data_IF_655145697359
#
_entry.id   IF_655145697359
#
_cell.length_a   1.000
_cell.length_b   1.000
_cell.length_c   1.000
_cell.angle_alpha   90.00
_cell.angle_beta   90.00
_cell.angle_gamma   90.00
#
_symmetry.space_group_name_H-M   'P 1'
#
loop_
_entity.id
_entity.type
_entity.pdbx_description
1 polymer ?
#
# COMPACT_ATOMS: atom_id res chain seq x y z
N UNK A 1 21.61 -32.17 -31.91
CA UNK A 1 21.24 -30.82 -32.07
C UNK A 1 21.46 -29.59 -32.38
N UNK A 2 21.75 -30.23 -34.25
CA UNK A 2 21.60 -28.97 -35.43
C UNK A 2 20.15 -29.40 -35.75
N UNK A 3 19.67 -28.29 -35.45
CA UNK A 3 18.07 -28.00 -36.60
C UNK A 3 16.73 -27.83 -35.31
N UNK A 4 16.70 -27.94 -34.07
CA UNK A 4 15.63 -27.92 -32.96
C UNK A 4 14.71 -26.44 -33.61
N UNK A 5 15.58 -25.80 -33.40
CA UNK A 5 15.49 -23.84 -33.64
C UNK A 5 14.93 -23.52 -34.92
N UNK A 6 15.79 -24.43 -35.95
CA UNK A 6 15.47 -24.30 -37.36
C UNK A 6 14.31 -24.51 -38.00
N UNK A 7 14.03 -26.15 -37.52
CA UNK A 7 12.72 -26.57 -37.79
C UNK A 7 11.79 -25.76 -36.48
N UNK A 8 11.71 -25.35 -35.87
CA UNK A 8 10.52 -24.25 -35.07
C UNK A 8 10.09 -23.20 -36.22
N UNK A 9 11.37 -22.69 -37.20
CA UNK A 9 11.00 -20.90 -37.66
C UNK A 9 10.45 -21.76 -38.51
N UNK A 10 11.22 -23.24 -38.91
CA UNK A 10 10.66 -23.64 -40.38
C UNK A 10 9.17 -24.24 -40.76
N UNK A 11 8.61 -24.96 -39.52
CA UNK A 11 7.57 -25.20 -39.05
C UNK A 11 6.32 -23.94 -39.03
N UNK A 12 7.10 -23.12 -38.04
CA UNK A 12 6.31 -21.87 -37.84
C UNK A 12 6.02 -20.83 -39.10
N UNK A 13 6.46 -20.91 -40.38
CA UNK A 13 6.50 -20.54 -41.05
C UNK A 13 5.48 -21.54 -42.46
N UNK A 14 5.99 -22.82 -42.27
CA UNK A 14 5.15 -23.48 -43.31
C UNK A 14 3.74 -24.40 -42.62
N UNK A 15 3.92 -24.25 -41.48
CA UNK A 15 2.53 -24.99 -40.93
C UNK A 15 1.10 -24.58 -41.44
N UNK A 16 1.18 -22.73 -42.06
CA UNK A 16 0.10 -22.57 -42.92
C UNK A 16 -0.38 -23.38 -44.11
N UNK A 17 0.11 -24.14 -44.41
CA UNK A 17 -0.34 -25.01 -45.66
C UNK A 17 0.15 -26.92 -45.85
N UNK A 18 -0.57 -27.29 -44.65
CA UNK A 18 -0.58 -28.27 -44.22
C UNK A 18 -1.02 -28.89 -42.76
N UNK A 19 -2.14 -29.41 -42.19
CA UNK A 19 -2.62 -29.44 -40.98
C UNK A 19 -1.92 -30.84 -40.08
N UNK A 20 -0.74 -31.82 -41.15
CA UNK A 20 -0.21 -32.98 -40.69
C UNK A 20 0.71 -32.22 -39.28
N UNK A 21 0.97 -31.08 -39.84
CA UNK A 21 2.58 -30.97 -38.50
C UNK A 21 2.31 -30.54 -37.56
N UNK A 22 0.86 -29.68 -37.27
CA UNK A 22 0.40 -28.52 -36.08
C UNK A 22 0.42 -28.95 -35.01
N UNK A 23 -0.33 -30.61 -35.15
CA UNK A 23 -0.52 -31.42 -33.03
C UNK A 23 0.61 -31.51 -32.93
N UNK A 24 1.38 -32.15 -33.75
CA UNK A 24 3.29 -32.38 -32.92
C UNK A 24 3.83 -31.50 -32.70
N UNK A 25 3.89 -30.46 -33.63
CA UNK A 25 4.73 -29.42 -33.27
C UNK A 25 3.61 -28.47 -31.87
N UNK A 26 2.30 -28.52 -31.43
CA UNK A 26 1.98 -27.55 -30.67
C UNK A 26 2.27 -28.99 -29.09
N UNK A 27 2.40 -30.20 -29.21
CA UNK A 27 2.63 -31.31 -28.58
C UNK A 27 3.83 -30.96 -28.41
N UNK A 28 4.94 -30.78 -29.02
CA UNK A 28 7.06 -30.73 -28.71
C UNK A 28 6.43 -28.80 -27.76
N UNK A 29 5.66 -28.25 -28.00
CA UNK A 29 5.80 -26.38 -27.47
C UNK A 29 5.17 -26.92 -26.48
N UNK A 30 3.81 -27.95 -25.79
CA UNK A 30 3.61 -28.00 -24.68
C UNK A 30 4.76 -29.04 -23.46
N UNK A 31 5.67 -29.79 -24.04
CA UNK A 31 6.89 -30.22 -23.23
C UNK A 31 7.48 -29.14 -22.89
N UNK A 32 8.36 -28.59 -24.06
CA UNK A 32 8.88 -27.49 -23.94
C UNK A 32 8.42 -26.14 -22.60
N UNK A 33 7.56 -25.62 -22.89
CA UNK A 33 6.93 -25.20 -22.01
C UNK A 33 6.70 -25.68 -20.47
N UNK A 34 6.20 -26.93 -20.29
CA UNK A 34 6.01 -27.80 -19.10
C UNK A 34 6.94 -27.88 -18.38
N UNK A 35 8.58 -27.97 -18.97
CA UNK A 35 9.84 -28.66 -18.86
C UNK A 35 10.07 -26.83 -18.30
N UNK A 36 9.72 -25.47 -19.01
CA UNK A 36 10.37 -24.17 -18.61
C UNK A 36 9.53 -23.50 -17.22
N UNK A 37 8.44 -24.30 -17.01
CA UNK A 37 8.00 -23.84 -15.93
C UNK A 37 8.55 -24.31 -14.37
N UNK A 38 9.48 -25.00 -14.37
CA UNK A 38 10.79 -25.35 -13.37
C UNK A 38 11.18 -24.11 -13.36
N UNK A 39 11.87 -22.99 -14.30
CA UNK A 39 12.83 -22.31 -14.13
C UNK A 39 12.33 -20.51 -13.73
N UNK A 40 12.83 -20.08 -12.78
CA UNK A 40 12.42 -19.05 -12.41
C UNK A 40 12.92 -17.56 -12.72
N UNK A 41 13.84 -18.14 -13.65
CA UNK A 41 13.88 -16.27 -14.79
C UNK A 41 13.09 -16.79 -15.98
N UNK A 42 12.03 -17.73 -16.10
CA UNK A 42 11.55 -17.75 -17.52
C UNK A 42 10.86 -16.56 -18.10
N UNK A 43 10.54 -15.85 -19.17
CA UNK A 43 10.25 -14.67 -19.81
C UNK A 43 8.69 -15.56 -19.50
N UNK A 44 7.74 -14.43 -19.24
CA UNK A 44 6.39 -15.49 -19.46
C UNK A 44 5.58 -14.40 -20.82
N UNK A 45 6.11 -13.06 -20.47
CA UNK A 45 5.56 -12.00 -21.47
C UNK A 45 6.86 -11.25 -21.97
N UNK A 46 5.88 -11.07 -23.23
CA UNK A 46 7.25 -9.85 -24.24
C UNK A 46 6.38 -8.52 -23.91
N UNK A 47 7.07 -7.61 -23.61
CA UNK A 47 6.33 -6.20 -23.06
C UNK A 47 6.77 -5.53 -24.33
N UNK A 48 7.51 -5.53 -25.50
CA UNK A 48 7.69 -5.28 -26.73
C UNK A 48 7.29 -5.73 -28.05
N UNK A 49 6.10 -6.48 -27.15
CA UNK A 49 5.11 -6.91 -28.65
C UNK A 49 4.40 -5.67 -29.30
N UNK A 50 3.56 -6.52 -30.20
CA UNK A 50 2.10 -5.85 -31.19
C UNK A 50 1.50 -5.01 -29.73
N UNK A 51 0.69 -5.80 -28.78
CA UNK A 51 0.11 -5.36 -27.70
C UNK A 51 0.64 -4.08 -26.90
N UNK A 52 2.28 -3.47 -27.13
CA UNK A 52 2.25 -2.31 -26.73
C UNK A 52 2.73 -1.08 -27.59
N UNK A 53 2.94 -1.39 -28.64
CA UNK A 53 2.81 -1.01 -29.75
C UNK A 53 1.34 -0.21 -30.16
N UNK A 54 0.29 -1.10 -30.14
CA UNK A 54 -1.19 -0.52 -29.77
C UNK A 54 -1.34 0.01 -28.93
N UNK A 55 -0.83 0.13 -27.55
CA UNK A 55 -1.16 1.04 -26.72
C UNK A 55 -0.35 2.05 -26.37
N UNK A 56 0.77 2.41 -27.09
CA UNK A 56 1.49 3.45 -27.38
C UNK A 56 0.34 4.47 -28.23
N UNK A 57 0.00 3.97 -29.67
CA UNK A 57 -0.51 4.24 -30.55
C UNK A 57 -2.21 5.15 -29.88
N UNK A 58 -2.89 3.85 -29.19
CA UNK A 58 -4.07 4.32 -28.55
C UNK A 58 -4.15 5.20 -27.20
N UNK A 59 -2.73 6.16 -26.70
CA UNK A 59 -2.38 7.04 -25.64
C UNK A 59 -2.96 5.77 -24.38
N UNK A 60 -3.03 4.30 -24.14
CA UNK A 60 -2.78 3.86 -22.98
C UNK A 60 -2.00 2.85 -22.73
N UNK A 61 -0.96 3.94 -23.19
CA UNK A 61 0.75 3.13 -22.73
C UNK A 61 1.07 3.71 -21.27
N UNK A 62 1.10 3.02 -20.16
CA UNK A 62 1.56 2.86 -18.56
C UNK A 62 3.17 2.65 -19.17
N UNK A 63 3.70 3.71 -18.81
CA UNK A 63 5.64 3.78 -18.72
C UNK A 63 6.00 3.26 -17.40
N UNK A 64 5.24 3.54 -16.34
CA UNK A 64 5.78 2.77 -14.91
C UNK A 64 5.55 1.30 -14.96
N UNK A 65 4.15 0.90 -15.41
CA UNK A 65 4.27 -0.57 -15.50
C UNK A 65 4.99 -1.44 -16.44
N UNK A 66 5.25 -0.64 -17.51
CA UNK A 66 6.44 -1.39 -18.61
C UNK A 66 7.62 -0.93 -17.89
N UNK A 67 8.59 -0.23 -17.11
CA UNK A 67 9.46 0.09 -16.49
C UNK A 67 9.57 -1.47 -15.50
N UNK A 68 8.80 -1.88 -14.61
CA UNK A 68 8.93 -2.57 -13.94
C UNK A 68 8.74 -4.41 -15.13
N UNK A 69 7.77 -4.36 -15.84
CA UNK A 69 7.92 -5.36 -16.12
C UNK A 69 9.34 -5.74 -16.86
N UNK A 70 10.21 -5.22 -17.72
CA UNK A 70 11.41 -5.05 -18.04
C UNK A 70 12.66 -4.93 -16.73
N UNK A 71 12.35 -4.81 -15.59
CA UNK A 71 13.39 -5.13 -14.47
C UNK A 71 13.65 -6.34 -14.38
N UNK A 72 12.85 -7.42 -14.56
CA UNK A 72 12.94 -8.63 -14.26
C UNK A 72 13.27 -9.46 -15.53
N UNK A 73 13.35 -8.92 -16.77
CA UNK A 73 13.66 -9.77 -17.74
C UNK A 73 15.15 -9.55 -18.64
N UNK A 74 15.73 -10.72 -18.33
CA UNK A 74 17.60 -10.81 -18.65
C UNK A 74 17.54 -10.86 -20.01
N UNK A 75 16.93 -10.16 -20.72
CA UNK A 75 17.22 -9.85 -22.15
C UNK A 75 18.23 -7.85 -23.11
N UNK A 76 18.89 -8.35 -23.34
CA UNK A 76 19.70 -7.23 -24.11
C UNK A 76 18.19 -6.13 -24.73
N UNK A 77 17.51 -6.53 -25.23
CA UNK A 77 16.13 -5.90 -25.63
C UNK A 77 15.45 -5.12 -24.42
N UNK A 78 15.37 -5.79 -23.19
CA UNK A 78 15.13 -4.99 -22.14
C UNK A 78 15.27 -4.11 -21.90
N UNK A 79 16.81 -4.15 -21.75
CA UNK A 79 17.85 -3.44 -21.57
C UNK A 79 17.93 -1.92 -22.33
N UNK A 80 17.75 -2.05 -23.65
CA UNK A 80 17.35 -0.97 -24.54
C UNK A 80 16.12 -0.11 -24.62
N UNK A 81 15.09 -1.34 -23.89
CA UNK A 81 13.74 -0.55 -24.06
C UNK A 81 13.67 0.52 -22.82
N UNK A 82 14.42 -0.10 -21.66
CA UNK A 82 14.59 0.83 -20.32
C UNK A 82 14.97 2.12 -20.65
N UNK A 83 16.12 2.15 -21.35
CA UNK A 83 16.88 3.09 -21.67
C UNK A 83 16.01 4.63 -22.64
N UNK A 84 15.06 3.40 -23.70
CA UNK A 84 14.51 4.54 -24.40
C UNK A 84 13.30 4.96 -23.69
N UNK A 85 12.69 3.98 -22.51
CA UNK A 85 11.87 4.57 -21.98
C UNK A 85 11.85 5.60 -21.37
N UNK A 86 13.39 5.79 -20.25
CA UNK A 86 14.12 6.13 -19.81
C UNK A 86 14.33 7.92 -21.02
N UNK A 87 15.03 7.88 -21.60
CA UNK A 87 15.13 9.03 -22.90
C UNK A 87 13.22 9.52 -23.34
N UNK A 88 12.70 9.09 -23.23
CA UNK A 88 11.45 9.48 -23.80
C UNK A 88 10.64 9.99 -23.14
N UNK A 89 10.43 9.54 -21.37
CA UNK A 89 10.23 10.12 -20.33
C UNK A 89 10.81 11.74 -20.36
N UNK A 90 12.21 11.68 -20.01
CA UNK A 90 12.98 12.58 -19.88
C UNK A 90 12.65 13.93 -21.15
N UNK A 91 12.33 13.58 -22.49
CA UNK A 91 11.76 14.17 -23.39
C UNK A 91 10.26 14.72 -23.09
N UNK A 92 9.23 14.27 -22.38
CA UNK A 92 7.82 14.51 -22.44
C UNK A 92 7.16 13.58 -23.62
N UNK A 93 8.09 13.05 -23.91
CA UNK A 93 7.46 12.06 -25.31
C UNK A 93 6.07 10.97 -24.39
N UNK A 94 6.24 10.51 -23.10
CA UNK A 94 5.88 9.66 -22.79
C UNK A 94 5.20 9.66 -20.78
N UNK A 95 4.24 9.34 -20.65
CA UNK A 95 3.76 9.70 -19.31
C UNK A 95 3.34 11.19 -18.97
N UNK A 96 2.63 11.11 -17.71
CA UNK A 96 2.85 13.02 -16.88
C UNK A 96 3.69 13.85 -16.82
N UNK A 97 3.79 15.22 -17.00
CA UNK A 97 5.03 15.42 -16.76
C UNK A 97 5.21 15.30 -15.59
N UNK A 98 6.87 15.53 -14.86
CA UNK A 98 6.97 15.50 -13.56
C UNK A 98 6.10 16.68 -12.83
N UNK A 99 6.05 15.81 -11.81
CA UNK A 99 5.14 16.58 -10.53
C UNK A 99 5.71 17.98 -10.10
N UNK A 100 5.09 19.15 -10.18
CA UNK A 100 5.63 20.14 -9.55
C UNK A 100 6.47 20.19 -8.09
N UNK A 101 7.34 21.29 -8.11
CA UNK A 101 8.22 21.20 -6.97
C UNK A 101 7.55 21.16 -5.86
N UNK A 102 8.13 20.45 -4.36
CA UNK A 102 7.01 20.15 -3.46
C UNK A 102 6.56 21.57 -2.49
N UNK A 103 7.54 22.67 -2.63
CA UNK A 103 7.00 23.97 -2.38
C UNK A 103 5.91 24.14 -3.40
N UNK A 104 5.59 24.21 -4.54
CA UNK A 104 4.51 24.63 -5.41
C UNK A 104 3.19 23.73 -5.64
N UNK A 105 3.81 22.81 -4.55
CA UNK A 105 2.07 21.82 -4.08
C UNK A 105 1.71 22.23 -2.94
N UNK A 106 2.42 22.66 -2.33
CA UNK A 106 2.35 23.30 -0.80
C UNK A 106 1.69 24.20 -1.17
N UNK A 107 1.93 25.39 -2.12
CA UNK A 107 1.26 26.31 -2.27
C UNK A 107 -0.25 26.09 -2.71
N UNK A 108 -0.55 25.31 -3.61
CA UNK A 108 -1.78 25.35 -4.24
C UNK A 108 -2.76 24.91 -2.94
N UNK A 109 -2.42 24.63 -1.91
CA UNK A 109 -3.33 23.97 -1.06
C UNK A 109 -2.92 24.81 0.16
N UNK A 110 -4.58 25.45 1.31
CA UNK A 110 -4.53 26.52 2.18
C UNK A 110 -4.07 25.72 3.06
N UNK A 111 -3.14 26.20 4.32
CA UNK A 111 -2.55 25.88 5.32
C UNK A 111 -3.93 25.43 6.28
N UNK A 112 -5.08 26.19 6.18
CA UNK A 112 -6.50 25.71 7.10
C UNK A 112 -6.96 24.80 6.80
N UNK A 113 -7.16 24.55 5.30
CA UNK A 113 -7.48 23.20 4.34
C UNK A 113 -6.88 21.64 5.03
N UNK A 114 -5.70 21.90 5.44
CA UNK A 114 -4.97 20.77 6.21
C UNK A 114 -4.97 20.85 7.50
N UNK A 115 -5.30 22.33 8.04
CA UNK A 115 -5.70 22.04 9.71
C UNK A 115 -7.38 21.54 9.41
N UNK A 116 -8.14 21.80 9.03
CA UNK A 116 -9.38 21.44 9.16
C UNK A 116 -9.41 19.41 8.74
N UNK A 117 -8.62 18.82 7.74
CA UNK A 117 -8.66 17.69 7.29
C UNK A 117 -7.65 16.95 9.01
N UNK A 118 -6.62 17.16 9.00
CA UNK A 118 -6.01 16.81 10.46
C UNK A 118 -7.36 16.96 11.51
N UNK A 119 -7.96 17.72 11.75
CA UNK A 119 -8.70 17.52 12.57
C UNK A 119 -10.01 16.55 12.45
N UNK A 120 -10.44 17.04 11.32
CA UNK A 120 -11.22 15.84 11.29
C UNK A 120 -10.93 13.85 11.21
N UNK A 121 -9.13 14.26 10.96
CA UNK A 121 -8.48 12.78 11.37
C UNK A 121 -9.07 12.36 12.40
N UNK A 122 -8.54 13.43 13.50
CA UNK A 122 -8.46 13.03 14.85
C UNK A 122 -9.97 13.11 15.31
N UNK A 123 -10.75 13.76 15.04
CA UNK A 123 -12.37 13.86 15.65
C UNK A 123 -12.56 12.12 15.47
N UNK A 124 -12.61 11.72 13.87
CA UNK A 124 -13.13 10.01 13.61
C UNK A 124 -11.94 9.15 14.36
N UNK A 125 -10.81 9.16 14.95
CA UNK A 125 -9.51 8.73 15.69
C UNK A 125 -10.44 8.38 17.26
N UNK A 126 -10.93 9.64 17.16
CA UNK A 126 -11.26 9.83 19.01
C UNK A 126 -12.77 8.73 18.93
N UNK A 127 -13.43 9.16 18.13
CA UNK A 127 -14.94 8.42 17.87
C UNK A 127 -14.72 6.65 17.89
N UNK A 128 -13.69 6.34 17.03
CA UNK A 128 -13.22 5.15 17.14
C UNK A 128 -13.05 4.45 18.21
N UNK A 129 -12.04 5.09 18.91
CA UNK A 129 -10.97 4.36 20.54
C UNK A 129 -11.95 3.72 21.26
N UNK A 130 -12.82 4.15 21.92
CA UNK A 130 -13.52 3.62 22.82
C UNK A 130 -13.98 1.63 22.25
N UNK A 131 -14.36 1.93 21.12
CA UNK A 131 -14.96 0.60 20.71
C UNK A 131 -13.61 -0.32 20.19
N UNK A 132 -12.81 0.30 19.77
CA UNK A 132 -11.10 -0.28 19.20
C UNK A 132 -10.89 -0.70 20.36
N UNK A 133 -10.29 -0.03 21.04
CA UNK A 133 -9.53 -0.19 22.23
C UNK A 133 -10.03 -1.44 22.93
N UNK A 134 -11.57 -1.56 23.45
CA UNK A 134 -11.99 -2.11 24.52
C UNK A 134 -11.92 -3.84 23.57
N UNK A 135 -12.23 -3.33 22.19
CA UNK A 135 -12.90 -4.81 21.63
C UNK A 135 -10.58 -5.51 21.25
N UNK A 136 -9.81 -4.64 20.95
CA UNK A 136 -8.33 -4.98 20.90
C UNK A 136 -7.68 -5.37 22.01
N UNK A 137 -8.06 -4.99 23.41
CA UNK A 137 -7.55 -5.44 24.37
C UNK A 137 -8.12 -6.54 24.69
N UNK A 138 -9.26 -7.22 24.47
CA UNK A 138 -10.11 -8.65 24.97
C UNK A 138 -9.22 -9.44 23.85
N UNK A 139 -9.23 -9.38 22.29
CA UNK A 139 -8.88 -9.80 21.58
C UNK A 139 -6.83 -10.05 21.71
N UNK A 140 -6.60 -9.38 21.92
CA UNK A 140 -5.09 -9.27 22.21
C UNK A 140 -4.59 -10.45 23.84
N UNK A 141 -5.74 -10.21 24.94
CA UNK A 141 -5.51 -10.94 26.20
C UNK A 141 -5.90 -12.32 25.85
N UNK A 142 -6.91 -12.63 24.87
CA UNK A 142 -7.43 -14.12 24.18
C UNK A 142 -6.08 -15.01 23.64
N UNK A 143 -5.13 -14.13 22.99
CA UNK A 143 -3.60 -14.53 22.57
C UNK A 143 -2.39 -14.56 22.84
N UNK A 144 -3.06 -13.88 24.49
CA UNK A 144 -1.35 -14.26 24.95
C UNK A 144 -0.30 -12.47 24.98
N UNK A 145 -1.61 -11.57 24.28
CA UNK A 145 -0.94 -10.57 24.15
C UNK A 145 -1.45 -9.65 25.31
N UNK A 146 -0.52 -7.75 25.27
CA UNK A 146 -0.99 -7.06 26.12
C UNK A 146 -1.25 -5.82 24.87
N UNK A 147 -1.85 -4.85 25.30
CA UNK A 147 -1.72 -3.28 24.53
C UNK A 147 -0.57 -2.79 25.58
N UNK A 148 -0.07 -2.25 24.88
CA UNK A 148 1.44 -1.00 25.32
C UNK A 148 1.32 0.46 24.79
N UNK A 149 1.86 1.50 25.48
CA UNK A 149 1.68 2.92 25.02
C UNK A 149 1.07 3.52 24.91
N UNK A 150 -0.14 3.53 25.71
CA UNK A 150 -1.72 3.65 25.32
C UNK A 150 -1.68 5.11 25.58
N UNK A 151 -0.98 5.96 26.04
CA UNK A 151 -0.30 7.29 26.15
C UNK A 151 -0.44 8.21 24.80
N UNK A 152 0.06 7.35 23.72
CA UNK A 152 0.41 7.50 22.20
C UNK A 152 -0.93 7.03 21.14
N UNK A 153 -1.81 6.91 21.44
CA UNK A 153 -2.54 5.96 20.52
C UNK A 153 -3.49 6.69 19.43
N UNK A 154 -3.42 7.55 19.79
CA UNK A 154 -4.14 9.38 19.14
C UNK A 154 -3.00 9.83 18.83
N UNK A 155 -3.29 10.08 17.03
CA UNK A 155 -1.88 11.45 16.80
C UNK A 155 -2.14 12.80 16.99
N UNK A 156 -1.55 13.44 17.48
CA UNK A 156 -1.95 14.89 17.97
C UNK A 156 -2.08 15.61 16.45
N UNK A 157 -3.21 16.72 16.78
CA UNK A 157 -3.08 17.76 15.06
C UNK A 157 -2.18 17.38 14.72
N UNK A 158 -0.99 18.34 15.14
CA UNK A 158 0.36 18.86 14.67
C UNK A 158 0.96 17.98 13.84
N UNK A 159 1.28 16.88 14.40
CA UNK A 159 1.45 15.56 14.18
C UNK A 159 0.93 14.92 12.45
N UNK A 160 -0.29 14.95 12.76
CA UNK A 160 -1.14 14.99 11.52
C UNK A 160 -1.41 15.78 10.41
N UNK A 161 -0.85 17.43 10.53
CA UNK A 161 -0.54 18.35 9.78
C UNK A 161 1.01 17.94 9.12
N UNK A 162 1.52 17.51 9.88
CA UNK A 162 2.54 17.15 9.40
C UNK A 162 3.10 15.69 9.00
N UNK A 163 2.47 15.17 8.74
CA UNK A 163 1.95 13.98 8.04
C UNK A 163 1.71 14.09 6.47
N UNK A 164 0.28 15.31 6.74
CA UNK A 164 -0.33 15.26 5.26
C UNK A 164 0.51 16.05 4.38
N UNK A 165 1.21 17.16 5.14
CA UNK A 165 2.47 17.76 4.53
C UNK A 165 3.17 17.25 3.70
N UNK A 166 3.85 16.11 4.25
CA UNK A 166 4.57 15.07 4.20
C UNK A 166 4.79 13.76 2.66
N UNK A 167 3.11 13.78 2.94
CA UNK A 167 2.24 13.26 1.76
C UNK A 167 2.43 14.02 0.35
N UNK A 168 1.99 15.33 0.70
CA UNK A 168 1.68 15.69 -0.64
C UNK A 168 3.31 16.40 -0.89
N UNK A 169 4.27 16.63 -0.39
CA UNK A 169 5.33 16.99 -0.93
C UNK A 169 6.45 15.49 -1.46
N UNK A 170 6.39 15.01 -0.76
CA UNK A 170 7.67 13.80 -0.81
C UNK A 170 6.76 12.76 -1.47
N UNK A 171 5.73 12.28 -0.93
CA UNK A 171 4.59 11.29 -2.09
C UNK A 171 3.84 11.66 -3.40
N UNK A 172 4.11 12.75 -3.33
CA UNK A 172 2.94 13.71 -4.66
C UNK A 172 1.94 13.42 -4.95
N UNK A 173 1.43 13.23 -3.40
CA UNK A 173 -0.45 13.25 -3.25
C UNK A 173 -1.21 14.55 -3.21
N UNK A 174 -2.27 14.53 -3.89
CA UNK A 174 -3.34 15.87 -3.49
C UNK A 174 -3.06 15.99 -1.92
N UNK A 175 -4.09 16.56 -1.47
CA UNK A 175 -4.82 16.65 0.18
C UNK A 175 -5.72 15.47 0.23
N UNK A 176 -6.42 15.03 -0.85
CA UNK A 176 -7.30 14.43 -0.62
C UNK A 176 -7.07 12.59 -0.46
N UNK A 177 -5.63 12.32 -1.15
CA UNK A 177 -5.40 11.63 -1.41
C UNK A 177 -3.66 10.95 0.04
N UNK A 178 -3.70 12.03 0.50
CA UNK A 178 -3.07 12.47 1.53
C UNK A 178 -3.53 12.07 3.05
N UNK A 179 -5.00 12.63 2.64
CA UNK A 179 -5.98 12.15 3.64
C UNK A 179 -6.54 10.57 3.90
N UNK A 180 -6.72 10.44 2.88
CA UNK A 180 -6.72 8.75 2.58
C UNK A 180 -5.86 7.84 2.80
N UNK A 181 -4.76 8.34 2.85
CA UNK A 181 -3.37 7.55 3.13
C UNK A 181 -3.02 7.69 4.70
N UNK A 182 -3.87 8.20 5.41
CA UNK A 182 -3.03 8.06 6.90
C UNK A 182 -4.03 7.21 7.45
N UNK A 183 -3.77 6.07 8.06
CA UNK A 183 -3.50 4.47 8.65
C UNK A 183 -3.67 5.11 9.87
N UNK A 184 -2.52 6.06 10.55
CA UNK A 184 -2.09 5.84 12.10
C UNK A 184 -2.85 7.12 13.32
N UNK A 185 -3.58 7.70 12.52
CA UNK A 185 -4.55 8.35 13.59
C UNK A 185 -4.96 7.93 15.24
N UNK A 186 -5.52 6.47 14.50
CA UNK A 186 -5.44 6.00 16.31
C UNK A 186 -4.73 4.79 15.71
N UNK A 187 -3.73 4.18 16.45
CA UNK A 187 -2.49 3.41 16.38
C UNK A 187 -2.25 2.86 17.63
N UNK A 188 -2.17 1.20 17.92
CA UNK A 188 -2.00 0.45 19.08
C UNK A 188 -0.61 -0.07 18.82
N UNK A 189 0.29 -0.16 20.23
CA UNK A 189 0.96 -1.52 20.24
C UNK A 189 0.10 -2.47 21.26
N UNK A 190 0.38 -3.72 20.36
CA UNK A 190 0.34 -5.47 20.70
C UNK A 190 1.89 -5.98 21.12
N UNK A 191 1.85 -6.23 22.26
CA UNK A 191 3.19 -6.57 23.06
C UNK A 191 2.93 -8.38 22.65
N UNK A 192 3.76 -9.16 22.44
CA UNK A 192 3.41 -10.49 22.53
C UNK A 192 4.69 -11.13 22.67
N UNK A 193 4.78 -12.29 23.94
CA UNK A 193 6.09 -12.89 23.61
C UNK A 193 6.58 -13.24 22.63
N UNK A 194 7.89 -13.50 22.61
CA UNK A 194 8.84 -13.92 21.36
C UNK A 194 8.30 -15.89 21.20
N UNK A 195 8.20 -16.24 21.72
CA UNK A 195 7.78 -18.19 21.55
C UNK A 195 6.45 -17.93 20.90
N UNK A 196 5.62 -17.60 21.05
CA UNK A 196 4.57 -17.06 20.38
C UNK A 196 3.67 -15.88 19.71
N UNK A 197 4.69 -15.23 19.23
CA UNK A 197 4.45 -13.89 18.65
C UNK A 197 3.69 -14.00 17.43
N UNK A 198 4.28 -15.33 16.45
CA UNK A 198 3.59 -15.39 15.03
C UNK A 198 2.17 -16.14 15.29
N UNK A 199 1.85 -17.11 16.12
CA UNK A 199 0.93 -17.80 16.37
C UNK A 199 -0.35 -16.52 16.77
N UNK A 200 -0.05 -15.66 18.12
CA UNK A 200 -0.53 -14.64 18.98
C UNK A 200 -1.32 -13.68 17.65
N UNK A 201 -0.13 -13.09 17.02
CA UNK A 201 -0.24 -12.46 15.62
C UNK A 201 -1.27 -12.52 14.80
N UNK A 202 -1.48 -13.84 14.49
CA UNK A 202 -2.80 -14.63 13.28
C UNK A 202 -3.24 -14.93 14.29
N UNK A 203 -3.72 -15.46 15.20
CA UNK A 203 -4.80 -15.21 16.07
C UNK A 203 -5.77 -13.76 15.99
N UNK A 204 -4.52 -12.89 16.61
CA UNK A 204 -5.40 -11.83 16.96
C UNK A 204 -5.54 -11.20 15.39
N UNK A 205 -4.99 -11.40 14.41
CA UNK A 205 -5.99 -10.68 12.86
C UNK A 205 -6.85 -11.60 12.66
N UNK A 206 -6.67 -12.98 12.43
CA UNK A 206 -8.15 -13.39 12.73
C UNK A 206 -9.53 -13.39 13.86
N UNK A 207 -9.55 -13.43 14.96
CA UNK A 207 -10.24 -12.17 15.72
C UNK A 207 -10.79 -11.35 15.50
N UNK A 208 -9.69 -10.32 14.68
CA UNK A 208 -10.23 -9.17 14.26
C UNK A 208 -11.30 -8.95 12.84
N UNK A 209 -10.62 -9.65 11.69
CA UNK A 209 -11.26 -9.76 10.94
C UNK A 209 -12.88 -10.56 10.80
N UNK A 210 -13.37 -11.46 11.72
CA UNK A 210 -14.58 -12.04 12.46
C UNK A 210 -15.23 -11.03 12.99
N UNK A 211 -14.55 -9.92 13.63
CA UNK A 211 -15.43 -8.64 13.86
C UNK A 211 -15.50 -7.49 12.76
N UNK A 212 -15.12 -7.90 11.35
CA UNK A 212 -15.26 -7.28 10.64
C UNK A 212 -14.14 -5.84 10.31
N UNK A 213 -13.16 -6.30 10.98
CA UNK A 213 -12.25 -5.19 10.91
C UNK A 213 -10.90 -6.33 10.13
N UNK A 214 -11.06 -5.59 8.79
CA UNK A 214 -10.24 -6.32 7.75
C UNK A 214 -8.87 -5.51 7.64
N UNK A 215 -7.77 -6.64 7.59
CA UNK A 215 -6.66 -6.05 7.04
C UNK A 215 -6.39 -5.74 5.51
N UNK A 216 -5.63 -4.36 5.73
CA UNK A 216 -5.62 -3.86 4.53
C UNK A 216 -4.08 -3.83 3.79
N UNK A 217 -3.15 -3.47 4.71
CA UNK A 217 -1.63 -3.45 4.37
C UNK A 217 -0.66 -4.37 5.98
N UNK A 218 0.61 -5.16 5.49
CA UNK A 218 0.83 -5.90 6.42
C UNK A 218 1.97 -5.43 5.72
N UNK A 219 3.01 -4.71 6.63
CA UNK A 219 4.57 -4.72 6.26
C UNK A 219 5.76 -5.08 7.95
N UNK A 220 6.13 -6.70 7.60
CA UNK A 220 7.25 -6.83 8.14
C UNK A 220 8.41 -6.65 8.15
N UNK A 221 8.49 -5.93 9.19
CA UNK A 221 10.03 -5.13 10.09
C UNK A 221 11.16 -6.15 10.07
N UNK A 222 10.19 -6.95 10.79
CA UNK A 222 11.59 -7.97 11.46
C UNK A 222 12.46 -8.78 10.31
N UNK A 223 11.55 -8.95 9.16
CA UNK A 223 12.44 -9.31 7.49
C UNK A 223 13.39 -8.56 6.93
N UNK A 224 13.41 -7.25 7.48
CA UNK A 224 14.47 -6.21 6.92
C UNK A 224 15.76 -6.41 7.15
N UNK A 225 16.52 -6.16 6.21
CA UNK A 225 18.04 -6.14 6.04
C UNK A 225 18.63 -5.01 7.40
N UNK A 226 19.47 -4.95 8.20
CA UNK A 226 20.12 -3.87 8.92
C UNK A 226 18.44 -3.10 9.66
N UNK A 227 17.80 -3.63 10.48
CA UNK A 227 16.67 -2.99 10.44
C UNK A 227 16.65 -1.82 11.97
N UNK A 228 16.35 -0.60 11.97
CA UNK A 228 16.90 0.76 12.69
C UNK A 228 15.64 0.24 13.07
N UNK A 229 14.52 -0.61 13.09
CA UNK A 229 13.02 -0.71 14.49
C UNK A 229 12.51 -1.65 13.56
N UNK A 230 12.12 -3.55 14.77
CA UNK A 230 11.53 -4.00 14.49
C UNK A 230 9.93 -4.31 14.84
N UNK A 231 9.09 -4.82 14.10
CA UNK A 231 7.59 -4.76 14.10
C UNK A 231 6.87 -4.93 13.59
N UNK A 232 5.79 -6.11 13.38
CA UNK A 232 4.99 -5.74 11.72
C UNK A 232 4.05 -5.25 12.59
N UNK A 233 3.68 -4.09 11.23
CA UNK A 233 2.60 -3.44 11.47
C UNK A 233 1.32 -3.58 10.24
N UNK A 234 0.64 -3.39 10.83
CA UNK A 234 -0.60 -3.97 10.10
C UNK A 234 -1.52 -2.48 10.03
N UNK A 235 -2.48 -2.64 8.90
CA UNK A 235 -3.28 -1.24 8.82
C UNK A 235 -4.74 -2.32 8.81
N UNK A 236 -5.56 -1.79 9.37
CA UNK A 236 -6.98 -2.26 9.45
C UNK A 236 -7.83 -1.29 8.98
N UNK A 237 -8.73 -1.59 8.33
CA UNK A 237 -10.33 -0.85 7.97
C UNK A 237 -11.11 -1.72 8.80
N UNK A 238 -12.14 -0.39 9.93
CA UNK A 238 -13.14 -0.78 10.24
C UNK A 238 -14.37 -0.84 10.05
N UNK A 239 -15.35 -1.49 10.18
CA UNK A 239 -16.65 -1.70 9.66
C UNK A 239 -17.19 -0.61 8.98
N UNK A 240 -16.79 0.61 9.27
CA UNK A 240 -17.70 1.79 9.06
C UNK A 240 -16.54 2.25 7.88
N UNK A 241 -15.32 1.63 7.32
CA UNK A 241 -14.43 1.86 6.64
C UNK A 241 -13.37 2.89 6.82
N UNK A 242 -13.02 3.39 8.16
CA UNK A 242 -11.79 3.93 8.45
C UNK A 242 -10.95 3.27 9.06
N UNK A 243 -9.59 3.78 8.79
CA UNK A 243 -8.34 3.36 8.83
C UNK A 243 -7.85 3.48 10.25
N UNK A 244 -7.12 2.11 10.34
CA UNK A 244 -6.35 2.41 12.04
C UNK A 244 -4.79 1.39 11.76
N UNK A 245 -3.79 1.53 12.79
CA UNK A 245 -3.15 0.81 12.94
C UNK A 245 -2.91 -0.01 13.78
N UNK A 246 -2.32 -1.46 13.38
CA UNK A 246 -1.76 -2.25 14.87
C UNK A 246 -0.20 -2.45 14.74
N UNK A 247 0.89 -2.49 15.43
CA UNK A 247 2.19 -2.74 15.58
C UNK A 247 2.27 -3.81 16.59
N UNK A 248 2.55 -5.08 15.76
CA UNK A 248 2.80 -6.08 17.14
C UNK A 248 4.66 -6.28 16.94
N UNK A 249 4.71 -6.58 18.73
CA UNK A 249 6.31 -6.30 19.12
C UNK A 249 6.53 -7.15 20.18
N UNK A 250 7.53 -7.90 20.23
CA UNK A 250 8.41 -8.84 21.57
C UNK A 250 8.59 -7.20 22.99
N UNK A 251 8.91 -7.47 23.84
CA UNK A 251 8.94 -7.09 25.23
C UNK A 251 9.91 -6.01 24.44
N UNK A 252 11.01 -6.94 24.16
CA UNK A 252 12.16 -6.07 23.72
C UNK A 252 12.38 -5.21 22.75
N UNK A 253 11.69 -5.46 21.68
CA UNK A 253 11.19 -4.57 20.91
C UNK A 253 10.58 -3.18 20.93
N UNK A 254 9.40 -3.59 22.00
CA UNK A 254 8.91 -2.18 21.99
C UNK A 254 9.40 -1.08 23.43
N UNK A 255 10.07 -2.35 24.48
CA UNK A 255 11.38 -1.58 24.64
C UNK A 255 12.35 -0.28 23.90
N UNK A 256 12.75 -0.99 22.93
CA UNK A 256 13.82 -0.19 22.20
C UNK A 256 13.12 1.03 21.67
N UNK A 257 11.90 0.79 21.22
CA UNK A 257 10.89 1.21 20.56
C UNK A 257 10.50 2.81 21.04
N UNK A 258 10.55 2.30 22.25
CA UNK A 258 10.12 3.90 23.24
C UNK A 258 11.83 4.18 23.69
N UNK A 259 12.89 3.53 23.67
CA UNK A 259 14.00 4.22 24.18
C UNK A 259 14.25 5.00 22.66
N UNK A 260 14.20 5.06 21.68
CA UNK A 260 14.66 5.69 20.21
C UNK A 260 13.46 6.42 19.76
N UNK A 261 12.45 6.74 20.55
CA UNK A 261 11.37 7.60 20.01
C UNK A 261 11.89 8.91 18.97
N UNK A 262 12.83 9.61 20.15
CA UNK A 262 13.11 10.90 19.90
C UNK A 262 13.85 10.59 18.78
N UNK A 263 14.89 9.53 18.99
CA UNK A 263 16.04 9.66 17.41
C UNK A 263 15.02 9.28 16.15
N UNK A 264 13.65 8.72 16.06
CA UNK A 264 13.12 8.52 15.19
C UNK A 264 12.41 9.75 14.31
N UNK A 265 11.66 10.41 15.22
CA UNK A 265 11.77 12.34 15.45
C UNK A 265 12.60 13.21 14.50
N UNK A 266 14.09 12.79 15.23
CA UNK A 266 14.90 13.58 14.49
C UNK A 266 15.27 13.19 13.42
N UNK A 267 15.58 11.42 12.96
CA UNK A 267 15.68 10.85 11.57
C UNK A 267 14.56 11.97 10.69
N UNK A 268 13.20 11.76 11.03
CA UNK A 268 12.52 11.77 10.19
C UNK A 268 12.32 13.17 9.52
N UNK A 269 12.94 14.50 11.02
CA UNK A 269 12.99 15.47 10.86
C UNK A 269 13.99 16.44 9.69
N UNK A 270 15.28 15.85 9.54
CA UNK A 270 16.38 15.66 8.71
C UNK A 270 15.72 15.01 7.22
N UNK A 271 14.86 13.90 7.26
CA UNK A 271 14.59 13.52 5.87
C UNK A 271 13.44 14.97 5.31
N UNK A 272 12.99 15.39 6.30
CA UNK A 272 11.98 16.59 5.68
C UNK A 272 12.93 17.76 5.13
N UNK A 273 13.89 18.34 6.11
CA UNK A 273 14.89 18.84 5.46
C UNK A 273 15.59 18.71 4.28
N UNK A 274 15.81 17.67 3.99
CA UNK A 274 16.50 17.19 2.57
C UNK A 274 17.51 16.95 2.91
N UNK A 275 18.18 16.29 3.97
CA UNK A 275 19.71 15.58 4.78
C UNK A 275 19.58 14.71 3.72
N UNK A 276 20.80 14.88 3.18
CA UNK A 276 21.78 13.11 2.46
C UNK A 276 21.46 11.74 3.23
N UNK A 277 21.35 10.71 2.72
CA UNK A 277 20.79 9.86 3.11
C UNK A 277 22.16 9.11 4.14
N UNK A 278 23.26 9.83 3.95
CA UNK A 278 24.46 9.58 4.89
C UNK A 278 24.10 9.75 6.53
N UNK A 279 24.07 11.44 6.86
CA UNK A 279 23.16 11.66 8.05
C UNK A 279 22.11 11.21 8.32
N UNK A 280 21.00 10.81 7.83
CA UNK A 280 20.02 9.67 8.06
C UNK A 280 20.54 8.25 8.57
N UNK A 281 21.46 7.95 8.19
CA UNK A 281 22.06 6.63 8.43
C UNK A 281 23.00 6.71 9.83
N UNK A 282 23.49 8.15 9.86
CA UNK A 282 24.54 8.20 11.23
C UNK A 282 23.55 8.65 11.92
N UNK A 283 22.37 9.14 12.11
CA UNK A 283 20.99 9.38 13.04
C UNK A 283 20.86 8.29 13.50
N UNK A 284 20.43 7.08 13.09
CA UNK A 284 19.72 5.73 13.04
C UNK A 284 21.01 4.72 13.47
N UNK A 285 21.99 4.65 13.12
CA UNK A 285 22.75 3.94 13.87
C UNK A 285 22.79 3.23 14.88
N UNK A 286 22.60 4.16 16.08
CA UNK A 286 22.62 3.56 17.73
C UNK A 286 21.48 2.90 17.61
N UNK A 287 20.26 3.34 16.94
CA UNK A 287 18.97 2.31 16.92
C UNK A 287 19.13 0.80 15.84
N UNK A 288 20.14 1.03 15.07
CA UNK A 288 20.58 -0.63 14.23
C UNK A 288 21.10 -0.86 15.31
N UNK A 289 21.75 -0.61 15.37
CA UNK A 289 22.78 -1.98 16.51
C UNK A 289 22.19 -2.57 17.55
N UNK A 290 21.56 -1.50 18.24
CA UNK A 290 20.57 -1.80 19.14
C UNK A 290 19.34 -3.02 18.72
N UNK A 291 18.98 -3.20 18.07
CA UNK A 291 18.22 -3.87 17.11
C UNK A 291 18.53 -4.85 16.48
N UNK A 292 19.21 -5.17 15.79
CA UNK A 292 20.73 -5.75 15.41
C UNK A 292 21.03 -7.17 16.38
N UNK A 293 20.98 -6.70 18.09
CA UNK A 293 21.29 -7.68 18.83
C UNK A 293 19.56 -8.20 19.47
N UNK A 294 18.88 -8.01 18.93
CA UNK A 294 17.58 -8.36 19.58
C UNK A 294 16.75 -9.60 18.24
N UNK A 295 16.69 -10.81 18.50
CA UNK A 295 16.28 -11.81 17.83
C UNK A 295 15.21 -12.06 17.33
N UNK A 296 14.88 -12.05 16.28
CA UNK A 296 13.55 -12.22 15.36
C UNK A 296 12.60 -13.46 15.91
N UNK A 297 11.84 -13.13 16.40
CA UNK A 297 10.63 -14.42 16.71
C UNK A 297 10.81 -15.39 15.72
N UNK A 298 10.26 -16.81 16.27
CA UNK A 298 10.48 -17.78 15.08
C UNK A 298 8.82 -17.44 14.50
N UNK A 299 9.07 -18.36 12.99
CA UNK A 299 8.22 -18.04 12.16
C UNK A 299 8.09 -16.95 11.65
N UNK A 300 8.89 -15.21 12.06
CA UNK A 300 8.69 -14.33 11.82
C UNK A 300 8.78 -14.07 9.90
N UNK A 301 9.69 -13.99 9.66
CA UNK A 301 10.54 -14.43 8.41
C UNK A 301 9.76 -14.86 6.99
N UNK A 302 8.37 -15.81 7.53
CA UNK A 302 7.48 -16.43 6.79
C UNK A 302 6.62 -15.45 6.74
N UNK A 303 6.32 -14.55 7.49
CA UNK A 303 5.13 -13.35 7.30
C UNK A 303 5.58 -12.58 5.90
N UNK A 304 4.93 -12.97 4.75
CA UNK A 304 4.67 -11.70 3.60
C UNK A 304 4.90 -10.63 3.86
N UNK A 305 4.95 -9.54 3.44
CA UNK A 305 4.72 -8.16 3.28
C UNK A 305 3.31 -8.54 2.46
N UNK A 306 2.09 -7.50 2.54
CA UNK A 306 1.23 -7.73 2.16
C UNK A 306 0.48 -6.48 1.87
N UNK A 307 -0.43 -5.59 0.43
CA UNK A 307 -1.06 -4.51 0.80
C UNK A 307 -2.38 -5.62 -0.62
N UNK A 308 -3.43 -5.01 0.00
CA UNK A 308 -4.85 -4.56 -0.70
C UNK A 308 -4.88 -3.79 -2.52
N UNK A 309 -5.06 -4.57 -3.43
CA UNK A 309 -4.40 -4.21 -4.83
C UNK A 309 -5.45 -3.17 -5.27
N UNK A 310 -6.12 -2.43 -3.95
CA UNK A 310 -6.78 -1.71 -4.70
C UNK A 310 -7.17 -0.63 -3.73
N UNK A 311 -6.59 0.39 -2.78
CA UNK A 311 -6.45 1.14 -2.06
C UNK A 311 -7.30 2.82 -2.21
N UNK A 312 -7.09 3.22 -3.53
CA UNK A 312 -8.19 4.33 -3.92
C UNK A 312 -9.22 4.44 -4.82
N UNK A 313 -9.95 3.19 -4.71
CA UNK A 313 -11.52 3.15 -5.68
C UNK A 313 -12.93 3.18 -4.52
N UNK A 314 -12.67 2.14 -3.52
CA UNK A 314 -13.81 2.10 -2.56
C UNK A 314 -14.20 2.77 -1.76
N UNK A 315 -14.26 3.99 -1.69
CA UNK A 315 -14.39 5.07 -0.50
C UNK A 315 -14.84 6.18 -1.60
N UNK A 316 -15.43 6.12 -2.97
CA UNK A 316 -15.80 6.99 -3.60
C UNK A 316 -17.37 6.48 -4.02
N UNK A 317 -17.91 5.60 -3.47
CA UNK A 317 -18.85 4.97 -4.32
C UNK A 317 -20.24 4.87 -2.95
N UNK A 318 -19.80 4.85 -2.16
CA UNK A 318 -21.16 4.45 -0.33
C UNK A 318 -21.33 6.11 -0.39
N UNK A 319 -21.06 7.20 -0.46
CA UNK A 319 -21.33 8.90 -0.28
C UNK A 319 -22.07 9.22 -1.37
N UNK A 320 -22.50 8.78 -2.48
CA UNK A 320 -23.38 9.65 -3.46
C UNK A 320 -24.85 9.20 -3.32
N UNK A 321 -25.03 8.24 -2.41
CA UNK A 321 -26.74 7.88 -2.69
C UNK A 321 -27.38 8.15 -1.25
N UNK A 322 -27.70 9.44 -0.80
CA UNK A 322 -28.42 9.69 0.41
C UNK A 322 -28.28 11.12 0.81
N UNK A 323 -28.88 11.98 -0.10
CA UNK A 323 -29.96 13.23 0.48
C UNK A 323 -29.93 13.84 -0.54
N UNK A 324 -31.52 14.16 -0.78
CA UNK A 324 -32.18 15.09 -0.79
C UNK A 324 -33.65 14.76 0.10
N UNK A 325 -34.11 15.68 1.21
CA UNK A 325 -35.08 16.45 1.45
C UNK A 325 -34.97 17.62 0.86
N UNK A 326 -36.38 17.61 0.04
CA UNK A 326 -35.92 19.09 -0.16
C UNK A 326 -37.25 20.19 0.90
N UNK A 327 -37.05 21.35 1.19
CA UNK A 327 -37.78 21.86 2.01
C UNK A 327 -37.88 23.48 1.58
N UNK A 328 -39.21 23.04 1.39
CA UNK A 328 -39.36 24.83 1.40
C UNK A 328 -40.99 25.23 1.79
N UNK A 329 -40.69 25.63 3.24
CA UNK A 329 -42.60 26.25 3.54
C UNK A 329 -42.86 27.16 3.35
N UNK A 330 -44.28 27.12 3.79
CA UNK A 330 -44.95 28.38 3.92
C UNK A 330 -45.97 29.29 2.91
N UNK A 331 -47.00 28.40 2.76
CA UNK A 331 -48.05 29.89 2.96
C UNK A 331 -49.85 29.65 2.68
N UNK A 332 -50.66 29.47 3.84
CA UNK A 332 -51.56 29.97 4.16
C UNK A 332 -53.03 29.81 3.02
N UNK A 333 -53.49 28.87 4.05
CA UNK A 333 -55.41 29.43 4.07
C UNK A 333 -56.16 29.84 2.48
N UNK A 334 -57.07 28.73 1.90
CA UNK A 334 -58.75 29.24 2.06
C UNK A 334 -59.71 28.06 1.89
N UNK A 335 -60.92 28.01 2.46
CA UNK A 335 -61.82 26.98 2.30
C UNK A 335 -62.00 26.48 1.25
N UNK A 336 -63.16 25.36 1.12
CA UNK A 336 -64.09 25.12 0.33
C UNK A 336 -64.25 23.37 0.24
N UNK A 337 -64.80 22.53 0.76
CA UNK A 337 -65.81 22.12 1.03
C UNK A 337 -66.41 20.98 -0.42
N UNK A 338 -67.31 20.23 0.31
CA UNK A 338 -68.23 19.38 -0.13
C UNK A 338 -67.54 17.79 -0.70
N UNK A 339 -68.20 16.89 -0.04
CA UNK A 339 -68.61 15.63 -0.12
C UNK A 339 -68.12 14.48 -0.39
N UNK A 340 -67.46 13.29 -0.06
CA UNK A 340 -69.24 12.25 0.38
C UNK A 340 -68.89 11.02 1.37
N UNK A 341 -69.49 10.49 2.23
CA UNK A 341 -69.99 9.43 2.58
C UNK A 341 -68.75 7.97 2.00
N UNK A 342 -68.25 6.99 3.01
CA UNK A 342 -69.48 6.01 3.65
C UNK A 342 -68.28 5.85 5.13
#
# INVERSE_FOLDING_TARGET
MRNLFTIAIKVGTDALKSDTGTALFAKIVESCERSERGYADRVRSVPYGKVTARAMHDGRFDAEQTQVDLQNMPTMAAGVMQDALHSLQQAGLIGPPPPPPPAERLRAVQPEDIALEAQSLLTRAREMEPRVTHMLRRVAESHAGQLAGMDHQLKSVGSLKEKLRQQMAVKNKTLEEAVAGVNDALRYSVVLDPQDFTAGLRGVLASLDDQGHVRVKLNNLFAKHQPAFKAVNVTMRSPEGALWEIQFHTPDTFRLKEQFHDLYKHSYALQLQGAPLTDQREVQAPAQDAFRLVPSPPECDDIDDWEEENVPALAMKAAAFKSQPNNRKDAAIFRADVSRQA
#
